data_IF_981199300245
#
_entry.id   IF_981199300245
#
_cell.length_a   1.000
_cell.length_b   1.000
_cell.length_c   1.000
_cell.angle_alpha   90.00
_cell.angle_beta   90.00
_cell.angle_gamma   90.00
#
_symmetry.space_group_name_H-M   'P 1'
#
loop_
_entity.id
_entity.type
_entity.pdbx_description
1 polymer ?
#
# COMPACT_ATOMS: atom_id res chain seq x y z
N UNK A 1 4.43 -12.40 -15.02
CA UNK A 1 3.82 -12.30 -13.84
C UNK A 1 3.26 -10.82 -13.74
N UNK A 2 2.11 -10.67 -14.60
CA UNK A 2 1.50 -9.71 -14.36
C UNK A 2 -0.13 -8.92 -13.16
N UNK A 3 -0.19 -7.88 -13.31
CA UNK A 3 -1.55 -7.22 -11.96
C UNK A 3 -2.68 -7.37 -12.90
N UNK A 4 -3.86 -7.76 -12.56
CA UNK A 4 -5.03 -8.48 -12.93
C UNK A 4 -5.81 -7.64 -12.37
N UNK A 5 -5.42 -7.57 -11.05
CA UNK A 5 -6.45 -6.52 -9.86
C UNK A 5 -5.49 -5.86 -8.97
N UNK A 6 -6.26 -4.91 -8.59
CA UNK A 6 -6.17 -4.01 -6.96
C UNK A 6 -7.21 -3.81 -6.13
N UNK A 7 -6.99 -4.15 -5.20
CA UNK A 7 -8.32 -4.13 -4.12
C UNK A 7 -8.40 -3.80 -3.10
N UNK A 8 -9.36 -2.42 -2.26
CA UNK A 8 -8.95 -1.86 -1.05
C UNK A 8 -10.04 -2.34 -0.13
N UNK A 9 -9.66 -2.88 0.77
CA UNK A 9 -10.25 -2.90 2.55
C UNK A 9 -10.17 -2.17 3.49
N UNK A 10 -11.19 -1.85 4.05
CA UNK A 10 -11.23 -0.44 5.25
C UNK A 10 -11.97 -1.44 6.74
N UNK A 11 -10.73 -1.50 7.72
CA UNK A 11 -10.88 -2.30 9.12
C UNK A 11 -11.05 -1.07 9.96
N UNK A 12 -12.11 -1.18 10.55
CA UNK A 12 -12.53 0.06 12.20
C UNK A 12 -12.50 -1.04 13.10
N UNK A 13 -12.28 -0.78 14.16
CA UNK A 13 -12.50 -1.71 15.51
C UNK A 13 -12.45 -0.95 16.54
N UNK A 14 -13.10 -1.40 17.82
CA UNK A 14 -13.13 -0.46 18.94
C UNK A 14 -11.94 -0.43 19.81
N UNK A 15 -11.83 0.43 20.32
CA UNK A 15 -10.45 0.86 20.86
C UNK A 15 -10.49 1.59 22.02
N UNK A 16 -10.19 1.83 23.20
CA UNK A 16 -9.81 3.33 24.07
C UNK A 16 -9.37 4.11 23.57
N UNK A 17 -10.16 5.33 23.65
CA UNK A 17 -9.54 6.44 23.19
C UNK A 17 -8.59 7.20 23.92
N UNK A 18 -7.49 7.84 23.45
CA UNK A 18 -6.58 8.70 23.72
C UNK A 18 -6.45 10.41 23.10
N UNK A 19 -6.36 10.63 23.84
CA UNK A 19 -5.84 12.34 23.80
C UNK A 19 -4.66 12.80 23.27
N UNK A 20 -4.52 13.79 22.14
CA UNK A 20 -3.07 14.21 22.31
C UNK A 20 -3.22 15.95 21.50
N UNK A 21 -3.23 16.53 22.82
CA UNK A 21 -3.99 17.86 22.48
C UNK A 21 -5.15 18.27 21.57
N UNK A 22 -5.46 18.93 20.92
CA UNK A 22 -6.44 18.83 20.34
C UNK A 22 -7.32 17.84 19.38
N UNK A 23 -6.99 16.56 19.40
CA UNK A 23 -7.09 15.37 18.55
C UNK A 23 -6.78 14.17 19.55
N UNK A 24 -8.27 13.70 19.00
CA UNK A 24 -9.31 12.71 19.58
C UNK A 24 -8.94 11.39 18.63
N UNK A 25 -8.00 10.30 19.33
CA UNK A 25 -8.07 8.71 18.18
C UNK A 25 -8.56 7.82 19.40
N UNK A 26 -9.89 7.54 18.47
CA UNK A 26 -10.82 6.82 19.40
C UNK A 26 -10.92 5.57 18.63
N UNK A 27 -11.52 5.19 17.53
CA UNK A 27 -11.37 3.23 17.18
C UNK A 27 -10.05 3.40 16.78
N UNK A 28 -9.69 1.86 16.60
CA UNK A 28 -8.45 1.90 16.18
C UNK A 28 -8.90 1.14 14.15
N UNK A 29 -8.19 1.60 13.51
CA UNK A 29 -8.32 1.86 11.95
C UNK A 29 -7.30 1.08 11.32
N UNK A 30 -7.51 0.68 10.15
CA UNK A 30 -6.42 0.29 9.40
C UNK A 30 -7.21 0.17 7.98
N UNK A 31 -6.26 0.48 6.65
CA UNK A 31 -6.42 0.43 5.20
C UNK A 31 -5.66 -0.98 4.21
N UNK A 32 -6.22 -1.44 4.17
CA UNK A 32 -5.50 -2.89 3.29
C UNK A 32 -5.62 -2.97 1.77
N UNK A 33 -4.38 -3.07 1.06
CA UNK A 33 -4.35 -2.96 -0.32
C UNK A 33 -3.99 -4.35 -0.69
N UNK A 34 -4.83 -4.94 -1.58
CA UNK A 34 -4.67 -6.41 -1.86
C UNK A 34 -4.18 -6.36 -3.78
N UNK A 35 -2.49 -6.36 -4.26
CA UNK A 35 -2.48 -6.65 -5.63
C UNK A 35 -2.31 -8.29 -5.84
N UNK A 36 -3.38 -8.75 -7.08
CA UNK A 36 -3.60 -9.98 -7.75
C UNK A 36 -2.85 -10.17 -9.11
N UNK A 37 -2.50 -11.17 -8.83
CA UNK A 37 -1.51 -11.55 -10.06
C UNK A 37 -2.84 -12.56 -10.63
N UNK A 38 -1.95 -12.51 -12.26
CA UNK A 38 -2.10 -13.85 -13.53
C UNK A 38 -1.57 -15.29 -12.86
N UNK A 39 -0.78 -15.31 -12.09
CA UNK A 39 0.05 -16.68 -11.66
C UNK A 39 -0.83 -16.87 -10.42
N UNK A 40 -1.28 -16.21 -9.61
CA UNK A 40 -2.56 -16.98 -8.50
C UNK A 40 -1.48 -16.33 -7.23
N UNK A 41 -0.24 -15.20 -7.40
CA UNK A 41 0.21 -15.03 -6.44
C UNK A 41 -0.59 -13.39 -6.05
N UNK A 42 -0.58 -13.49 -4.88
CA UNK A 42 -1.64 -12.17 -4.17
C UNK A 42 -0.51 -11.57 -2.86
N UNK A 43 -0.43 -10.01 -3.08
CA UNK A 43 0.61 -9.38 -2.24
C UNK A 43 -0.69 -8.35 -1.11
N UNK A 44 0.05 -8.49 -0.35
CA UNK A 44 -0.67 -7.41 1.11
C UNK A 44 -0.22 -5.95 1.28
N UNK A 45 -0.40 -4.96 1.39
CA UNK A 45 0.18 -4.42 2.00
C UNK A 45 -0.67 -2.91 2.55
N UNK A 46 -0.47 -2.31 3.72
CA UNK A 46 -1.02 -1.47 4.41
C UNK A 46 -0.96 -0.23 4.77
N UNK A 47 -1.75 0.81 5.07
CA UNK A 47 -1.57 1.87 5.26
C UNK A 47 -2.80 2.35 6.56
N UNK A 48 -2.54 3.80 7.08
CA UNK A 48 -3.63 4.13 7.96
C UNK A 48 -3.05 3.77 8.90
N UNK A 49 -3.00 4.84 10.31
CA UNK A 49 -2.43 4.12 11.52
C UNK A 49 -3.49 4.20 12.63
N UNK A 50 -4.01 3.16 13.50
CA UNK A 50 -4.66 3.23 14.56
C UNK A 50 -5.18 4.41 15.20
N UNK A 51 -4.33 5.37 14.54
CA UNK A 51 -5.00 6.93 15.26
C UNK A 51 -4.89 7.83 14.28
N UNK A 52 -5.83 7.62 13.47
CA UNK A 52 -6.11 8.61 12.13
C UNK A 52 -7.71 8.77 12.38
N UNK A 53 -7.85 10.20 12.55
CA UNK A 53 -8.94 11.05 12.99
C UNK A 53 -9.79 10.78 11.60
N UNK A 54 -8.63 10.65 10.43
CA UNK A 54 -9.22 10.64 9.17
C UNK A 54 -10.05 9.57 8.62
N UNK A 55 -11.42 9.52 8.01
CA UNK A 55 -12.41 8.89 7.36
C UNK A 55 -11.51 8.27 6.68
N UNK A 56 -11.61 6.59 6.48
CA UNK A 56 -10.90 5.76 5.87
C UNK A 56 -11.71 5.65 4.29
N UNK A 57 -12.76 5.83 4.05
CA UNK A 57 -13.21 5.69 2.95
C UNK A 57 -12.63 7.01 1.70
N UNK A 58 -11.68 8.15 2.15
CA UNK A 58 -10.63 8.76 1.37
C UNK A 58 -9.58 7.89 0.81
N UNK A 59 -8.94 6.37 0.84
CA UNK A 59 -8.52 5.60 0.45
C UNK A 59 -9.13 4.37 -0.79
N UNK A 60 -10.15 4.32 -0.77
CA UNK A 60 -10.57 3.45 -1.93
C UNK A 60 -10.46 4.03 -3.17
N UNK A 61 -10.90 5.35 -3.36
CA UNK A 61 -10.33 5.90 -4.98
C UNK A 61 -9.37 6.24 -5.60
N UNK A 62 -8.28 6.29 -4.33
CA UNK A 62 -6.81 6.38 -5.24
C UNK A 62 -6.50 5.26 -5.56
N UNK A 63 -7.01 4.37 -4.54
CA UNK A 63 -6.70 2.58 -5.07
C UNK A 63 -7.43 2.20 -6.30
N UNK A 64 -8.15 2.90 -6.43
CA UNK A 64 -9.02 2.98 -8.08
C UNK A 64 -8.04 3.49 -8.99
N UNK A 65 -7.66 4.62 -8.99
CA UNK A 65 -6.77 5.54 -9.66
C UNK A 65 -5.42 4.95 -10.05
N UNK A 66 -5.38 4.78 -8.89
CA UNK A 66 -3.75 3.71 -9.15
C UNK A 66 -3.90 2.12 -9.94
N UNK A 67 -4.94 1.78 -9.59
CA UNK A 67 -5.55 -0.33 -10.22
C UNK A 67 -5.12 0.36 -11.76
N UNK A 68 -6.09 1.19 -12.52
CA UNK A 68 -6.27 1.88 -13.85
C UNK A 68 -4.24 2.04 -14.69
N UNK A 69 -3.79 2.11 -13.42
CA UNK A 69 -2.16 2.28 -13.55
C UNK A 69 -1.31 1.47 -13.87
N UNK A 70 -1.69 0.36 -13.19
CA UNK A 70 -1.48 -1.38 -12.52
C UNK A 70 -1.51 -2.23 -13.48
N UNK A 71 -3.07 -2.19 -14.00
CA UNK A 71 -3.34 -3.77 -14.66
C UNK A 71 -2.09 -3.64 -15.90
N UNK A 72 -1.76 -5.04 -15.75
CA UNK A 72 -0.83 -5.29 -16.58
C UNK A 72 0.58 -5.57 -16.77
N UNK A 73 0.61 -4.62 -15.46
CA UNK A 73 2.29 -4.63 -15.03
C UNK A 73 2.60 -5.89 -14.47
N UNK A 74 4.14 -5.72 -14.62
CA UNK A 74 4.76 -7.00 -13.78
C UNK A 74 5.04 -6.35 -12.36
N UNK A 75 4.51 -6.92 -11.11
CA UNK A 75 4.41 -6.31 -9.71
C UNK A 75 6.49 -6.09 -9.06
N UNK A 76 6.92 -7.37 -9.63
CA UNK A 76 8.31 -7.33 -9.39
C UNK A 76 9.08 -6.54 -9.56
N UNK A 77 8.89 -5.46 -10.33
CA UNK A 77 9.34 -4.41 -11.19
C UNK A 77 9.42 -3.31 -10.27
N UNK A 78 9.45 -3.61 -8.76
CA UNK A 78 9.12 -2.50 -7.50
C UNK A 78 9.92 -1.03 -7.80
N UNK A 79 11.03 -1.20 -7.66
CA UNK A 79 11.54 -0.39 -7.78
C UNK A 79 11.08 0.84 -9.27
N UNK A 80 10.89 0.39 -10.61
CA UNK A 80 10.54 1.02 -11.34
C UNK A 80 8.81 1.57 -11.23
N UNK A 81 7.95 0.79 -10.65
CA UNK A 81 6.42 1.29 -10.07
C UNK A 81 6.68 2.65 -9.35
N UNK A 82 7.45 1.96 -8.27
CA UNK A 82 8.02 3.44 -7.49
C UNK A 82 8.48 4.57 -8.02
N UNK A 83 9.31 4.86 -9.23
CA UNK A 83 9.77 5.63 -9.51
C UNK A 83 8.67 6.44 -10.48
N UNK A 84 7.79 5.24 -11.16
CA UNK A 84 6.64 5.69 -12.66
C UNK A 84 5.68 6.25 -11.41
N UNK A 85 5.12 5.83 -10.60
CA UNK A 85 4.07 5.81 -9.42
C UNK A 85 4.28 7.26 -8.81
N UNK A 86 5.20 7.26 -8.37
CA UNK A 86 5.37 8.21 -7.27
C UNK A 86 6.16 9.55 -7.51
N UNK A 87 7.50 9.03 -8.12
CA UNK A 87 8.67 10.15 -8.47
C UNK A 87 8.36 11.14 -9.42
N UNK A 88 7.63 10.43 -10.53
CA UNK A 88 7.22 10.87 -11.90
C UNK A 88 6.11 12.06 -11.64
N UNK A 89 5.27 10.77 -11.04
CA UNK A 89 3.42 11.46 -10.66
C UNK A 89 3.57 12.61 -9.88
N UNK A 90 4.59 12.74 -8.89
CA UNK A 90 4.76 13.75 -8.06
C UNK A 90 4.06 15.14 -8.82
N UNK A 91 4.53 15.87 -9.84
CA UNK A 91 3.93 17.02 -10.49
C UNK A 91 2.51 17.37 -10.35
N UNK A 92 1.91 15.80 -10.98
CA UNK A 92 0.33 15.49 -10.34
C UNK A 92 -0.67 15.56 -9.46
N UNK A 93 0.21 15.14 -8.78
CA UNK A 93 -0.54 14.29 -7.30
C UNK A 93 -0.40 15.16 -6.17
N UNK A 94 1.15 15.93 -6.27
CA UNK A 94 1.88 16.14 -5.03
C UNK A 94 2.68 15.35 -4.39
N UNK A 95 3.60 16.00 -3.18
CA UNK A 95 4.80 15.04 -3.04
C UNK A 95 4.39 14.39 -1.51
N UNK A 96 2.96 14.62 -1.09
CA UNK A 96 2.29 13.59 -0.04
C UNK A 96 0.94 13.76 0.03
N UNK A 97 0.63 13.23 0.69
CA UNK A 97 -1.36 13.12 1.24
C UNK A 97 -1.73 11.24 0.92
N UNK A 98 -2.82 11.27 0.96
CA UNK A 98 -3.33 10.22 0.99
C UNK A 98 -2.98 9.52 -0.32
N UNK A 99 -2.68 10.29 -1.54
CA UNK A 99 -2.03 9.51 -2.83
C UNK A 99 -1.13 8.69 -2.33
N UNK A 100 0.21 8.86 -1.55
CA UNK A 100 1.50 8.60 -1.22
C UNK A 100 1.13 7.46 -0.28
N UNK A 101 0.06 7.68 0.67
CA UNK A 101 -0.22 6.81 1.29
C UNK A 101 -0.50 5.23 0.68
N UNK A 102 -1.22 5.29 -0.21
CA UNK A 102 -1.84 4.26 -0.68
C UNK A 102 -1.00 3.90 -2.11
N UNK A 103 -0.37 4.62 -2.86
CA UNK A 103 1.14 4.35 -3.36
C UNK A 103 2.28 3.26 -2.13
N UNK A 104 1.83 3.89 -0.96
CA UNK A 104 2.95 2.99 -0.33
C UNK A 104 2.22 1.85 -0.13
N UNK A 105 1.43 1.44 0.16
CA UNK A 105 0.47 -0.07 0.63
C UNK A 105 0.92 -0.66 -0.52
N UNK A 106 0.25 -0.55 -1.79
CA UNK A 106 0.70 -1.13 -3.13
C UNK A 106 1.99 -1.45 -3.12
N UNK A 107 2.98 -0.24 -2.96
CA UNK A 107 4.24 -0.88 -2.96
C UNK A 107 4.94 -2.25 -1.92
N UNK A 108 4.44 -1.82 -0.91
CA UNK A 108 4.31 -3.34 0.28
C UNK A 108 3.97 -4.34 -0.61
N UNK A 109 2.40 -4.37 -1.37
CA UNK A 109 2.00 -5.53 -1.84
C UNK A 109 2.85 -6.18 -2.73
N UNK A 110 3.53 -5.25 -3.62
CA UNK A 110 4.28 -5.66 -5.01
C UNK A 110 5.68 -6.26 -4.12
N UNK A 111 6.33 -5.68 -2.79
CA UNK A 111 7.22 -6.29 -2.41
C UNK A 111 7.06 -8.08 -2.24
N UNK A 112 5.82 -8.21 -1.20
CA UNK A 112 5.35 -9.20 -0.86
C UNK A 112 4.97 -10.34 -1.77
N UNK A 113 4.61 -9.41 -2.99
CA UNK A 113 4.70 -10.29 -4.16
C UNK A 113 5.71 -10.83 -5.11
N UNK A 114 6.74 -10.07 -4.71
CA UNK A 114 8.02 -10.30 -5.11
C UNK A 114 8.84 -11.60 -4.76
N UNK A 115 8.74 -11.30 -2.88
CA UNK A 115 8.99 -12.11 -1.96
C UNK A 115 8.56 -13.61 -2.24
N UNK A 116 7.32 -13.75 -2.47
CA UNK A 116 6.88 -15.00 -2.45
C UNK A 116 7.50 -15.81 -3.92
N UNK A 117 7.26 -15.01 -5.20
CA UNK A 117 7.36 -15.33 -6.33
C UNK A 117 8.68 -15.65 -6.24
N UNK A 118 10.14 -15.01 -5.68
CA UNK A 118 10.81 -15.60 -5.35
C UNK A 118 11.66 -16.89 -4.57
N UNK A 119 10.45 -17.01 -3.54
CA UNK A 119 10.56 -18.17 -2.42
C UNK A 119 11.63 -17.49 -1.62
N UNK A 120 11.93 -15.95 -1.31
CA UNK A 120 12.91 -15.17 -0.15
C UNK A 120 11.98 -14.44 0.50
N UNK A 121 12.33 -13.94 2.09
CA UNK A 121 11.64 -13.17 2.94
C UNK A 121 12.23 -11.84 1.76
N UNK A 122 11.49 -10.51 2.17
CA UNK A 122 11.60 -9.11 1.47
C UNK A 122 12.82 -8.97 2.72
N UNK A 123 13.12 -9.12 3.57
CA UNK A 123 14.55 -8.92 4.29
C UNK A 123 15.73 -9.61 3.53
N UNK A 124 16.17 -10.77 2.81
CA UNK A 124 16.71 -11.17 2.39
C UNK A 124 16.90 -10.54 1.00
N UNK A 125 15.77 -10.34 0.69
CA UNK A 125 15.76 -9.56 -0.95
C UNK A 125 15.98 -7.85 -0.82
N UNK A 126 16.13 -7.13 0.26
CA UNK A 126 16.77 -6.04 0.88
C UNK A 126 18.33 -5.90 1.26
N UNK A 127 18.96 -7.06 1.01
CA UNK A 127 20.35 -7.29 1.55
C UNK A 127 20.70 -8.14 2.85
N UNK A 128 19.84 -8.43 3.35
CA UNK A 128 19.80 -10.16 4.56
C UNK A 128 20.94 -9.37 5.86
N UNK A 129 20.85 -10.01 6.52
CA UNK A 129 21.36 -10.00 7.68
C UNK A 129 22.42 -8.44 7.91
N UNK A 130 22.24 -7.44 8.46
CA UNK A 130 23.67 -6.59 8.71
C UNK A 130 24.24 -7.58 10.11
N UNK A 131 25.23 -8.04 10.17
CA UNK A 131 26.42 -8.22 11.08
C UNK A 131 27.15 -6.67 11.92
#
# INVERSE_FOLDING_TARGET
MKIIDVTSEVFEWERPGIWNGGHFYGPGRLHKVTVKTDEGIEGFGWNGGTAAERPLNVFPPFVEYFRDLLIGRDPTETRKIAEDLGEKHIKILGPGGVNTQVLAAINIACWDIKGKALGKSVHQLLGGAQD
#
